data_IF_494616252937
#
_entry.id   IF_494616252937
#
_cell.length_a   1.000
_cell.length_b   1.000
_cell.length_c   1.000
_cell.angle_alpha   90.00
_cell.angle_beta   90.00
_cell.angle_gamma   90.00
#
_symmetry.space_group_name_H-M   'P 1'
#
loop_
_entity.id
_entity.type
_entity.pdbx_description
1 polymer ?
#
# COMPACT_ATOMS: atom_id res chain seq x y z
N UNK A 1 0.19 -7.98 14.88
CA UNK A 1 1.25 -7.40 14.96
C UNK A 1 1.66 -5.86 15.25
N UNK A 2 2.05 -5.61 16.10
CA UNK A 2 2.32 -4.34 17.15
C UNK A 2 2.46 -3.37 16.16
N UNK A 3 3.22 -3.63 14.95
CA UNK A 3 3.62 -2.51 13.72
C UNK A 3 2.45 -2.52 12.91
N UNK A 4 1.62 -2.87 12.31
CA UNK A 4 0.39 -2.77 11.88
C UNK A 4 -0.91 -2.28 12.57
N UNK A 5 -1.27 -1.51 11.80
CA UNK A 5 -2.60 -0.81 12.83
C UNK A 5 -3.99 -1.43 11.40
N UNK A 6 -4.75 -1.91 12.12
CA UNK A 6 -5.72 -2.67 11.47
C UNK A 6 -7.03 -0.98 10.96
N UNK A 7 -7.26 -0.96 9.85
CA UNK A 7 -7.80 -0.07 8.89
C UNK A 7 -8.83 -0.63 8.30
N UNK A 8 -10.13 -0.22 8.09
CA UNK A 8 -11.44 -0.84 7.40
C UNK A 8 -11.87 0.44 6.76
N UNK A 9 -12.20 0.17 5.04
CA UNK A 9 -12.56 0.87 4.45
C UNK A 9 -14.21 0.60 3.60
N UNK A 10 -15.01 1.23 3.13
CA UNK A 10 -16.16 0.69 2.96
C UNK A 10 -16.32 0.89 1.33
N UNK A 11 -17.17 0.19 0.43
CA UNK A 11 -17.40 0.69 -1.00
C UNK A 11 -17.16 1.89 -1.09
N UNK A 12 -16.61 2.35 -2.36
CA UNK A 12 -16.36 3.88 -2.58
C UNK A 12 -15.62 4.87 -1.50
N UNK A 13 -15.09 4.40 -0.49
CA UNK A 13 -14.19 5.19 0.55
C UNK A 13 -12.57 5.44 -0.72
N UNK A 14 -12.14 6.22 -0.02
CA UNK A 14 -10.53 6.23 -0.70
C UNK A 14 -9.47 6.48 0.07
N UNK A 15 -8.16 4.97 -0.08
CA UNK A 15 -7.47 4.88 1.01
C UNK A 15 -5.99 5.82 0.86
N UNK A 16 -5.59 5.93 -0.71
CA UNK A 16 -5.08 7.16 -0.73
C UNK A 16 -5.00 8.15 -2.04
N UNK A 17 -4.67 9.01 -2.32
CA UNK A 17 -4.68 10.12 -3.29
C UNK A 17 -3.58 10.44 -4.22
N UNK A 18 -3.69 10.23 -5.27
CA UNK A 18 -2.58 10.88 -6.27
C UNK A 18 -1.91 11.89 -5.43
N UNK A 19 -0.90 12.44 -6.01
CA UNK A 19 0.23 13.77 -5.35
C UNK A 19 -0.37 14.04 -3.88
N UNK A 20 -0.90 13.18 -3.37
CA UNK A 20 -0.20 13.78 -1.64
C UNK A 20 0.48 12.88 -1.39
N UNK A 21 1.39 13.45 0.09
CA UNK A 21 2.17 12.59 0.79
C UNK A 21 1.79 11.93 1.50
N UNK A 22 2.31 10.72 1.45
CA UNK A 22 2.11 9.66 2.35
C UNK A 22 3.00 8.92 2.85
N UNK A 23 3.11 8.86 4.35
CA UNK A 23 4.12 7.95 5.25
C UNK A 23 3.80 6.31 5.59
N UNK A 24 2.79 5.66 4.56
CA UNK A 24 2.37 4.42 5.13
C UNK A 24 2.88 3.60 3.79
N UNK A 25 2.44 2.38 4.47
CA UNK A 25 2.37 1.17 3.61
C UNK A 25 1.04 0.52 4.24
N UNK A 26 0.21 0.02 2.94
CA UNK A 26 -0.77 -1.20 3.09
C UNK A 26 -0.78 -2.39 2.82
N UNK A 27 -1.40 -3.18 3.39
CA UNK A 27 -1.22 -4.69 3.06
C UNK A 27 -2.64 -4.23 3.22
N UNK A 28 -3.28 -5.56 1.85
CA UNK A 28 -4.80 -5.70 1.48
C UNK A 28 -4.81 -7.48 2.25
N UNK A 29 -5.74 -7.51 3.06
CA UNK A 29 -5.71 -8.82 4.43
C UNK A 29 -7.12 -9.25 3.89
N UNK A 30 -8.51 -8.60 3.27
CA UNK A 30 -9.55 -9.26 2.16
C UNK A 30 -10.06 -7.81 1.46
N UNK A 31 -11.07 -7.84 0.38
CA UNK A 31 -11.31 -7.02 -0.15
C UNK A 31 -10.97 -7.22 -1.61
N UNK A 32 -11.22 -5.63 -2.55
CA UNK A 32 -10.25 -5.47 -3.68
C UNK A 32 -10.35 -3.95 -3.76
N UNK A 33 -9.34 -3.27 -4.38
CA UNK A 33 -9.56 -2.01 -4.22
C UNK A 33 -9.11 -1.18 -5.87
N UNK A 34 -9.35 -0.36 -6.41
CA UNK A 34 -9.09 -0.01 -7.92
C UNK A 34 -7.67 0.71 -7.54
N UNK A 35 -6.63 0.88 -8.17
CA UNK A 35 -5.44 2.03 -8.62
C UNK A 35 -5.81 2.84 -9.63
N UNK A 36 -6.11 3.73 -9.54
CA UNK A 36 -6.04 5.01 -10.71
C UNK A 36 -4.55 5.82 -10.43
N UNK A 37 -3.81 5.92 -11.49
CA UNK A 37 -2.94 6.68 -11.50
C UNK A 37 -2.88 7.89 -12.75
N UNK A 38 -4.26 7.88 -12.56
CA UNK A 38 -4.43 9.10 -13.95
C UNK A 38 -3.92 8.90 -15.25
N UNK A 39 -3.58 7.84 -15.53
CA UNK A 39 -3.17 7.43 -17.08
C UNK A 39 -4.12 7.01 -18.33
N UNK A 40 -5.50 6.77 -17.49
CA UNK A 40 -7.12 6.42 -18.14
C UNK A 40 -6.73 4.71 -17.78
N UNK A 41 -6.15 4.14 -16.71
CA UNK A 41 -5.98 2.52 -17.00
C UNK A 41 -5.98 2.11 -15.67
N UNK A 42 -6.98 1.67 -14.63
CA UNK A 42 -7.44 1.05 -13.43
C UNK A 42 -7.09 -0.29 -13.48
N UNK A 43 -6.35 -0.31 -12.49
CA UNK A 43 -5.51 -1.84 -11.58
C UNK A 43 -6.30 -2.00 -10.66
N UNK A 44 -6.91 -3.21 -10.19
CA UNK A 44 -7.08 -3.55 -9.34
C UNK A 44 -5.71 -4.11 -7.92
N UNK A 45 -5.90 -4.06 -6.94
CA UNK A 45 -5.25 -4.91 -5.90
C UNK A 45 -6.06 -5.37 -4.72
N UNK A 46 -6.05 -6.93 -4.58
CA UNK A 46 -6.54 -7.62 -4.16
C UNK A 46 -5.97 -8.75 -2.67
N UNK A 47 -6.39 -9.43 -1.87
CA UNK A 47 -6.10 -9.99 -1.08
C UNK A 47 -4.55 -10.71 -0.66
N UNK A 48 -3.99 -9.82 -0.17
CA UNK A 48 -2.26 -10.72 0.08
C UNK A 48 -1.49 -9.29 -0.65
N UNK A 49 -2.04 -8.28 -1.70
CA UNK A 49 -1.27 -7.37 -2.53
C UNK A 49 -0.80 -5.89 -1.40
N UNK A 50 0.02 -5.33 -1.87
CA UNK A 50 0.50 -4.10 -0.97
C UNK A 50 0.32 -2.53 -1.99
N UNK A 51 -0.01 -1.99 -1.89
CA UNK A 51 0.17 -0.52 -2.22
C UNK A 51 0.91 0.79 -1.39
N UNK A 52 1.34 1.79 -1.70
CA UNK A 52 1.72 3.20 -1.22
C UNK A 52 3.16 2.42 -0.78
N UNK A 53 3.60 1.61 -1.03
CA UNK A 53 5.35 0.91 -1.42
C UNK A 53 6.18 2.11 -1.81
N UNK A 54 6.16 2.79 -2.76
CA UNK A 54 6.58 3.40 -3.41
C UNK A 54 7.21 4.41 -3.00
N UNK A 55 5.89 5.10 -2.69
CA UNK A 55 6.23 6.47 -1.10
C UNK A 55 6.62 6.08 -0.19
N UNK A 56 6.76 4.82 0.36
CA UNK A 56 7.08 4.28 1.82
C UNK A 56 8.68 4.81 1.18
N UNK A 57 8.65 4.09 0.21
CA UNK A 57 10.90 3.75 0.47
C UNK A 57 11.42 4.79 -0.19
N UNK A 58 10.28 5.60 -1.31
CA UNK A 58 11.71 6.65 -2.10
C UNK A 58 11.29 7.91 -1.39
N UNK A 59 9.97 8.28 -0.31
CA UNK A 59 9.39 9.32 0.26
C UNK A 59 9.02 10.47 -1.02
N UNK A 60 8.81 9.81 -1.90
CA UNK A 60 7.54 10.76 -2.79
C UNK A 60 6.29 10.75 -2.86
N UNK A 61 5.95 11.24 -3.77
CA UNK A 61 4.43 11.43 -3.37
C UNK A 61 3.52 10.08 -3.87
N UNK A 62 2.48 9.77 -3.37
CA UNK A 62 1.49 8.74 -3.85
C UNK A 62 1.13 8.62 -5.46
N UNK A 63 1.64 7.30 -5.96
CA UNK A 63 1.91 7.58 -7.54
C UNK A 63 0.11 7.60 -8.06
N UNK A 64 -0.69 7.00 -7.19
CA UNK A 64 -1.94 6.51 -7.28
C UNK A 64 -2.90 6.90 -6.55
N UNK A 65 -4.37 7.20 -7.10
CA UNK A 65 -5.36 7.34 -5.96
C UNK A 65 -5.82 5.42 -5.62
N UNK A 66 -5.97 5.29 -4.19
CA UNK A 66 -6.44 3.73 -4.55
C UNK A 66 -8.04 3.86 -3.59
N UNK A 67 -9.13 3.38 -3.98
CA UNK A 67 -10.22 3.11 -3.37
C UNK A 67 -11.00 2.16 -3.13
N UNK A 68 -11.42 1.95 -2.49
CA UNK A 68 -12.59 0.31 -1.98
C UNK A 68 -13.60 0.04 -2.99
N UNK A 69 -13.70 -1.13 -3.63
CA UNK A 69 -14.50 -1.56 -4.50
C UNK A 69 -15.40 -1.63 -3.71
N UNK A 70 -15.11 -2.73 -2.59
CA UNK A 70 -15.97 -3.70 -1.62
C UNK A 70 -15.56 -3.34 -0.69
N UNK A 71 -16.17 -3.31 0.67
CA UNK A 71 -15.57 -3.14 1.97
C UNK A 71 -14.22 -4.31 1.93
N UNK A 72 -13.46 -3.57 2.58
CA UNK A 72 -11.68 -4.17 2.76
C UNK A 72 -11.29 -4.01 4.07
N UNK A 73 -10.66 -5.13 4.45
CA UNK A 73 -9.40 -5.07 5.83
C UNK A 73 -8.34 -4.78 5.12
N UNK A 74 -7.38 -3.63 5.93
CA UNK A 74 -6.29 -3.70 5.40
C UNK A 74 -5.56 -3.26 6.77
N UNK A 75 -4.29 -3.67 6.28
CA UNK A 75 -3.17 -3.70 7.46
C UNK A 75 -2.10 -2.52 7.37
N UNK A 76 -1.91 -1.49 8.00
CA UNK A 76 -1.61 -0.05 7.78
C UNK A 76 -0.15 -0.56 8.40
N UNK A 77 1.48 0.01 7.76
CA UNK A 77 2.42 0.16 8.83
C UNK A 77 2.81 1.92 8.24
N UNK A 78 3.62 2.84 9.42
CA UNK A 78 3.87 3.95 8.96
C UNK A 78 5.93 3.70 8.62
N UNK A 79 6.13 4.73 7.83
CA UNK A 79 7.29 4.43 7.24
C UNK A 79 8.34 4.24 8.10
N UNK A 80 8.19 5.21 9.43
CA UNK A 80 9.32 5.10 10.78
C UNK A 80 9.49 3.70 11.29
N UNK A 81 8.36 2.99 11.03
CA UNK A 81 8.18 1.85 11.85
C UNK A 81 8.96 0.27 10.76
N UNK A 82 8.93 1.09 9.65
CA UNK A 82 9.76 0.12 8.53
C UNK A 82 11.35 -0.60 8.97
N UNK A 83 12.36 -0.03 9.30
CA UNK A 83 13.31 -0.68 9.66
C UNK A 83 13.37 -2.01 11.16
N UNK A 84 12.38 -1.12 12.07
CA UNK A 84 11.69 -2.63 12.73
C UNK A 84 11.28 -3.66 11.74
N UNK A 85 10.75 -3.20 11.07
CA UNK A 85 9.75 -4.52 10.41
C UNK A 85 11.04 -5.31 9.73
N UNK A 86 11.88 -4.78 9.19
CA UNK A 86 13.18 -5.23 8.31
C UNK A 86 13.90 -6.17 9.33
N UNK A 87 13.50 -6.13 10.78
CA UNK A 87 14.57 -6.76 11.63
C UNK A 87 13.45 -7.75 12.50
N UNK A 88 12.45 -7.59 12.17
CA UNK A 88 11.21 -8.75 12.96
C UNK A 88 10.22 -9.46 12.17
N UNK A 89 10.68 -8.67 10.97
CA UNK A 89 9.57 -9.58 9.51
C UNK A 89 10.34 -9.53 8.22
N UNK A 90 12.19 -10.22 8.45
CA UNK A 90 12.70 -9.93 7.49
C UNK A 90 12.03 -10.69 5.80
N UNK A 91 11.57 -12.03 6.02
CA UNK A 91 10.67 -11.97 4.75
C UNK A 91 9.73 -11.39 4.42
N UNK A 92 8.90 -10.40 4.97
CA UNK A 92 7.43 -9.99 4.40
C UNK A 92 8.46 -8.49 3.88
N UNK A 93 9.43 -8.41 4.78
CA UNK A 93 10.48 -6.98 4.38
C UNK A 93 10.79 -7.11 3.09
N UNK A 94 11.52 -8.27 2.77
CA UNK A 94 11.82 -8.81 1.21
C UNK A 94 10.82 -8.37 0.39
N UNK A 95 10.01 -8.92 0.63
CA UNK A 95 8.94 -9.44 -0.38
C UNK A 95 8.12 -7.91 -0.69
N UNK A 96 8.18 -7.23 0.31
CA UNK A 96 8.01 -5.66 -0.35
C UNK A 96 8.70 -4.95 -1.18
N UNK A 97 10.62 -5.00 -0.52
CA UNK A 97 11.43 -4.45 -0.99
C UNK A 97 11.35 -5.29 -2.50
N UNK A 98 11.12 -6.57 -3.33
CA UNK A 98 10.81 -7.40 -4.37
C UNK A 98 9.59 -6.55 -5.43
N UNK A 99 8.90 -6.37 -4.65
CA UNK A 99 7.79 -5.64 -5.31
C UNK A 99 8.26 -4.18 -5.66
N UNK A 100 8.64 -3.46 -5.19
CA UNK A 100 9.17 -1.40 -5.34
C UNK A 100 10.08 -1.68 -5.88
N UNK A 101 11.14 -2.75 -6.10
CA UNK A 101 12.08 -2.94 -7.08
C UNK A 101 11.32 -3.04 -8.64
N UNK A 102 10.41 -4.02 -8.76
CA UNK A 102 9.66 -4.94 -9.59
C UNK A 102 8.72 -3.40 -10.07
N UNK A 103 8.20 -2.65 -9.39
CA UNK A 103 7.27 -1.44 -9.70
C UNK A 103 8.02 0.02 -10.32
N UNK A 104 9.20 -0.36 -10.11
CA UNK A 104 10.04 1.43 -10.20
C UNK A 104 11.16 1.08 -10.98
N UNK A 105 11.59 -0.55 -12.23
CA UNK A 105 12.30 -1.03 -12.75
C UNK A 105 12.30 -0.84 -14.13
N UNK A 106 10.56 -0.29 -14.72
CA UNK A 106 10.28 -0.02 -15.84
C UNK A 106 10.33 1.01 -16.63
#
# INVERSE_FOLDING_TARGET
LELFEPIRRMAGERVTKKDDFGYSLFLVISGRLSVDAGDGVIAEVGAGDFFGEVSLVTGEKRNATVTALETCDLAKIMMWDFDELLTEHPVLAARIKAIVDERTAS
#
